data_IF_118651053805
#
_entry.id   IF_118651053805
#
_cell.length_a   1.000
_cell.length_b   1.000
_cell.length_c   1.000
_cell.angle_alpha   90.00
_cell.angle_beta   90.00
_cell.angle_gamma   90.00
#
_symmetry.space_group_name_H-M   'P 1'
#
loop_
_entity.id
_entity.type
_entity.pdbx_description
1 polymer ?
#
# COMPACT_ATOMS: atom_id res chain seq x y z
N UNK A 1 21.46 -16.54 -33.50
CA UNK A 1 23.19 -16.41 -33.45
C UNK A 1 23.17 -15.01 -33.41
N UNK A 2 22.88 -14.95 -32.08
CA UNK A 2 23.73 -14.92 -30.98
C UNK A 2 23.23 -15.31 -29.82
N UNK A 3 23.98 -17.08 -29.35
CA UNK A 3 23.36 -17.14 -28.15
C UNK A 3 24.95 -16.49 -27.01
N UNK A 4 24.03 -16.81 -25.84
CA UNK A 4 25.79 -16.71 -24.40
C UNK A 4 25.67 -14.75 -24.31
N UNK A 5 25.18 -14.50 -22.98
CA UNK A 5 25.45 -13.72 -21.72
C UNK A 5 24.59 -14.54 -20.80
N UNK A 6 24.75 -14.76 -20.00
CA UNK A 6 25.96 -15.32 -19.00
C UNK A 6 25.09 -16.35 -17.57
N UNK A 7 25.34 -17.64 -17.86
CA UNK A 7 24.74 -18.40 -16.01
C UNK A 7 25.98 -17.94 -15.25
N UNK A 8 25.71 -16.88 -14.38
CA UNK A 8 26.80 -16.74 -13.33
C UNK A 8 26.07 -16.60 -11.93
N UNK A 9 25.70 -17.63 -11.01
CA UNK A 9 25.16 -17.52 -10.02
C UNK A 9 25.81 -16.38 -8.89
N UNK A 10 25.44 -15.07 -8.98
CA UNK A 10 25.54 -14.41 -8.03
C UNK A 10 24.20 -13.72 -7.72
N UNK A 11 23.72 -13.92 -6.67
CA UNK A 11 22.18 -13.06 -6.56
C UNK A 11 22.66 -11.86 -6.50
N UNK A 12 21.61 -10.97 -7.74
CA UNK A 12 22.04 -9.32 -7.74
C UNK A 12 21.04 -8.90 -6.50
N UNK A 13 21.24 -9.09 -5.07
CA UNK A 13 21.43 -8.24 -4.06
C UNK A 13 21.56 -6.73 -4.53
N UNK A 14 20.20 -5.85 -4.33
CA UNK A 14 20.18 -4.99 -4.34
C UNK A 14 20.59 -4.06 -2.83
N UNK A 15 21.76 -2.95 -3.14
CA UNK A 15 22.09 -3.19 -2.04
C UNK A 15 21.76 -1.70 -1.09
N UNK A 16 20.95 -1.21 -2.04
CA UNK A 16 20.43 0.33 -1.98
C UNK A 16 19.39 0.25 -0.56
N UNK A 17 18.61 -1.01 -0.40
CA UNK A 17 17.55 -1.04 0.61
C UNK A 17 18.43 -1.79 1.52
N UNK A 18 17.76 -0.86 2.87
CA UNK A 18 18.07 -1.06 4.35
C UNK A 18 18.16 -2.83 4.65
N UNK A 19 18.94 -3.63 4.71
CA UNK A 19 19.04 -4.63 4.59
C UNK A 19 19.17 -5.53 6.57
N UNK A 20 18.85 -4.11 7.38
CA UNK A 20 18.76 -4.75 8.85
C UNK A 20 18.12 -5.45 9.73
N UNK A 21 16.90 -6.11 9.39
CA UNK A 21 15.79 -6.89 9.75
C UNK A 21 15.41 -7.84 8.91
N UNK A 22 15.54 -7.86 7.01
CA UNK A 22 15.37 -9.01 6.30
C UNK A 22 16.60 -8.93 4.50
N UNK A 23 16.85 -10.04 4.38
CA UNK A 23 17.61 -10.30 3.15
C UNK A 23 17.56 -9.41 2.38
N UNK A 24 18.64 -8.99 1.32
CA UNK A 24 18.33 -8.16 0.47
C UNK A 24 17.75 -8.39 -0.66
N UNK A 25 16.30 -7.10 -0.99
CA UNK A 25 15.93 -7.75 -2.69
C UNK A 25 16.56 -8.44 -3.21
N UNK A 26 16.56 -9.11 -4.01
CA UNK A 26 16.74 -9.54 -5.60
C UNK A 26 16.41 -8.32 -6.66
N UNK A 27 17.20 -8.13 -7.69
CA UNK A 27 16.66 -7.42 -8.67
C UNK A 27 16.14 -8.49 -9.77
N UNK A 28 14.66 -8.72 -10.12
CA UNK A 28 13.95 -8.86 -11.15
C UNK A 28 13.35 -8.13 -11.77
N UNK A 29 12.87 -8.50 -13.64
CA UNK A 29 12.55 -7.57 -14.15
C UNK A 29 11.14 -7.37 -14.36
N UNK A 30 10.74 -6.13 -13.88
CA UNK A 30 9.28 -6.17 -14.40
C UNK A 30 8.23 -6.51 -15.11
N UNK A 31 7.45 -7.50 -14.22
CA UNK A 31 6.29 -8.05 -15.00
C UNK A 31 5.64 -6.80 -16.12
N UNK A 32 5.53 -7.36 -17.80
CA UNK A 32 4.97 -6.77 -18.91
C UNK A 32 3.37 -5.99 -18.45
N UNK A 33 2.97 -4.71 -18.51
CA UNK A 33 1.70 -4.22 -17.61
C UNK A 33 0.11 -4.50 -18.28
N UNK A 34 -0.75 -5.17 -17.48
CA UNK A 34 -1.63 -5.56 -18.15
C UNK A 34 -2.26 -4.60 -18.57
N UNK A 35 -3.48 -5.22 -19.02
CA UNK A 35 -4.81 -3.95 -19.59
C UNK A 35 -5.35 -3.22 -18.25
N UNK A 36 -5.62 -2.50 -18.30
CA UNK A 36 -6.55 -1.35 -17.11
C UNK A 36 -8.00 -2.38 -16.97
N UNK A 37 -8.73 -2.84 -18.12
CA UNK A 37 -9.67 -3.35 -17.86
C UNK A 37 -9.50 -4.68 -16.91
N UNK A 38 -8.58 -5.29 -16.90
CA UNK A 38 -8.28 -6.40 -15.81
C UNK A 38 -8.37 -5.89 -14.58
N UNK A 39 -7.72 -5.18 -14.13
CA UNK A 39 -7.57 -4.43 -13.06
C UNK A 39 -9.30 -4.04 -12.80
N UNK A 40 -9.70 -2.82 -13.32
CA UNK A 40 -11.45 -2.31 -12.82
C UNK A 40 -12.14 -3.04 -11.81
N UNK A 41 -12.42 -3.90 -12.68
CA UNK A 41 -13.27 -5.24 -11.71
C UNK A 41 -12.55 -5.37 -10.34
N UNK A 42 -11.67 -6.03 -9.86
CA UNK A 42 -11.14 -5.66 -8.85
C UNK A 42 -11.33 -5.03 -8.37
N UNK A 43 -10.65 -3.75 -8.70
CA UNK A 43 -10.82 -2.32 -7.72
C UNK A 43 -11.62 -2.07 -7.31
N UNK A 44 -13.27 -1.93 -8.09
CA UNK A 44 -14.16 -1.96 -7.36
C UNK A 44 -15.04 -2.63 -6.63
N UNK A 45 -14.52 -4.47 -6.68
CA UNK A 45 -14.82 -5.05 -5.38
C UNK A 45 -14.25 -4.45 -4.02
N UNK A 46 -13.16 -4.36 -4.17
CA UNK A 46 -12.02 -4.04 -3.06
C UNK A 46 -12.73 -2.30 -2.40
N UNK A 47 -12.95 -1.11 -3.45
CA UNK A 47 -13.67 -0.46 -3.35
C UNK A 47 -14.73 -0.36 -2.35
N UNK A 48 -15.85 -1.50 -2.94
CA UNK A 48 -17.04 -1.78 -2.50
C UNK A 48 -17.00 -2.27 -1.03
N UNK A 49 -16.03 -3.21 -1.12
CA UNK A 49 -15.64 -3.78 0.89
C UNK A 49 -15.32 -2.92 1.45
N UNK A 50 -14.12 -1.61 1.08
CA UNK A 50 -13.70 -0.60 2.34
C UNK A 50 -14.73 0.35 2.66
N UNK A 51 -15.86 0.30 1.45
CA UNK A 51 -16.87 1.17 2.18
C UNK A 51 -17.56 1.10 3.05
N UNK A 52 -17.78 0.65 4.17
CA UNK A 52 -19.12 -0.15 5.60
C UNK A 52 -20.28 0.42 5.17
N UNK A 53 -21.12 0.16 5.90
CA UNK A 53 -22.41 0.50 6.06
C UNK A 53 -23.12 1.73 6.84
N UNK A 54 -21.90 1.79 8.14
CA UNK A 54 -21.68 2.25 9.03
C UNK A 54 -21.80 3.61 8.31
N UNK A 55 -20.99 4.08 7.46
CA UNK A 55 -20.18 5.63 7.16
C UNK A 55 -21.29 6.14 6.49
N UNK A 56 -22.22 5.09 5.87
CA UNK A 56 -23.74 6.07 4.84
C UNK A 56 -24.64 6.26 5.91
N UNK A 57 -24.61 6.28 7.67
CA UNK A 57 -25.30 6.48 8.51
C UNK A 57 -24.96 8.28 9.01
N UNK A 58 -23.36 7.52 9.29
CA UNK A 58 -22.58 8.85 10.15
C UNK A 58 -22.30 9.54 9.57
N UNK A 59 -22.03 9.70 8.08
CA UNK A 59 -21.51 10.87 7.76
C UNK A 59 -22.91 11.84 7.15
N UNK A 60 -24.31 11.25 6.61
CA UNK A 60 -25.29 12.57 7.35
C UNK A 60 -25.07 13.16 8.43
N UNK A 61 -25.58 12.09 10.07
CA UNK A 61 -25.81 12.82 10.66
C UNK A 61 -24.26 13.47 11.10
N UNK A 62 -23.45 13.78 11.06
CA UNK A 62 -22.34 14.80 11.04
C UNK A 62 -22.57 15.66 10.12
N UNK A 63 -22.85 15.69 8.64
CA UNK A 63 -23.21 16.61 8.00
C UNK A 63 -24.59 17.77 8.54
N UNK A 64 -25.48 16.80 9.46
CA UNK A 64 -26.97 17.63 9.55
C UNK A 64 -25.65 18.38 11.02
N UNK A 65 -25.10 18.18 11.62
CA UNK A 65 -24.34 18.82 12.97
C UNK A 65 -23.46 20.06 12.62
N UNK A 66 -22.43 19.61 12.01
CA UNK A 66 -21.78 20.66 11.27
C UNK A 66 -21.47 21.51 10.01
N UNK A 67 -22.20 21.23 9.56
CA UNK A 67 -22.92 21.85 8.18
C UNK A 67 -22.10 20.64 6.78
N UNK A 68 -22.04 21.51 5.64
CA UNK A 68 -22.09 20.69 4.49
C UNK A 68 -20.22 21.20 4.55
N UNK A 69 -19.53 22.12 5.60
CA UNK A 69 -18.63 22.36 5.35
C UNK A 69 -17.25 21.09 5.68
N UNK A 70 -17.91 20.48 6.18
CA UNK A 70 -17.16 19.25 6.73
C UNK A 70 -16.60 18.26 4.98
N UNK A 71 -17.09 18.69 4.18
CA UNK A 71 -17.00 17.89 2.88
C UNK A 71 -15.42 18.32 2.42
N UNK A 72 -15.18 19.33 2.76
CA UNK A 72 -13.55 19.80 2.45
C UNK A 72 -12.86 18.78 3.05
N UNK A 73 -12.90 18.33 4.03
CA UNK A 73 -12.19 16.87 4.54
C UNK A 73 -11.87 15.70 3.41
N UNK A 74 -13.40 15.34 3.09
CA UNK A 74 -13.57 14.43 2.16
C UNK A 74 -12.05 14.59 0.76
N UNK A 75 -11.81 15.58 0.51
CA UNK A 75 -10.98 16.03 -0.73
C UNK A 75 -9.89 15.89 -0.21
N UNK A 76 -9.28 16.15 1.03
CA UNK A 76 -7.96 15.90 1.49
C UNK A 76 -7.75 14.64 2.11
N UNK A 77 -8.54 13.63 2.43
CA UNK A 77 -8.82 12.35 2.87
C UNK A 77 -8.73 11.40 1.84
N UNK A 78 -8.90 11.85 0.76
CA UNK A 78 -9.45 11.22 -0.69
C UNK A 78 -7.76 10.98 -1.22
N UNK A 79 -7.06 12.82 -0.75
CA UNK A 79 -5.93 13.25 -1.75
C UNK A 79 -4.57 12.25 -0.95
N UNK A 80 -4.72 12.51 0.03
CA UNK A 80 -4.21 11.52 1.19
C UNK A 80 -4.04 10.19 0.90
N UNK A 81 -5.15 9.21 0.41
CA UNK A 81 -5.15 8.21 0.61
C UNK A 81 -4.70 7.79 -1.55
N UNK A 82 -4.96 8.65 -2.23
CA UNK A 82 -4.27 8.39 -3.02
C UNK A 82 -2.44 8.29 -3.44
N UNK A 83 -2.12 9.49 -2.58
CA UNK A 83 -0.78 9.68 -2.48
C UNK A 83 -0.15 8.41 -1.99
N UNK A 84 -0.68 7.39 -0.65
CA UNK A 84 -0.47 6.50 0.12
C UNK A 84 -0.60 5.15 -0.65
N UNK A 85 -1.82 5.16 -1.64
CA UNK A 85 -2.22 3.90 -2.26
C UNK A 85 -0.67 4.03 -3.92
N UNK A 86 -0.52 5.29 -4.47
CA UNK A 86 0.30 5.52 -5.15
C UNK A 86 1.95 5.67 -4.38
N UNK A 87 2.16 5.94 -3.45
CA UNK A 87 3.77 5.41 -3.07
C UNK A 87 3.90 4.28 -2.32
N UNK A 88 3.06 3.61 -1.99
CA UNK A 88 3.06 2.03 -2.08
C UNK A 88 3.55 1.52 -3.48
N UNK A 89 2.31 1.67 -4.09
CA UNK A 89 2.36 0.84 -5.62
C UNK A 89 3.84 1.66 -6.12
N UNK A 90 4.41 2.58 -5.84
CA UNK A 90 6.11 2.97 -6.50
C UNK A 90 6.50 2.00 -5.86
N UNK A 91 6.72 2.00 -4.77
CA UNK A 91 7.44 1.11 -3.77
C UNK A 91 7.15 -0.38 -4.02
N UNK A 92 6.43 -0.88 -4.16
CA UNK A 92 6.10 -2.54 -4.30
C UNK A 92 6.52 -2.08 -5.84
N UNK A 93 6.62 -1.71 -6.84
CA UNK A 93 7.02 -2.26 -8.15
C UNK A 93 8.66 -1.89 -8.49
N UNK A 94 8.95 -0.74 -7.08
CA UNK A 94 10.97 -0.49 -7.06
C UNK A 94 11.14 -1.64 -6.63
N UNK A 95 10.54 -2.30 -5.75
CA UNK A 95 11.15 -2.98 -4.81
C UNK A 95 10.93 -4.71 -4.98
N UNK A 96 9.81 -4.93 -5.59
CA UNK A 96 9.74 -6.28 -5.67
C UNK A 96 8.88 -6.89 -3.61
N UNK A 97 9.00 -5.95 -3.09
CA UNK A 97 8.53 -6.12 -1.37
C UNK A 97 7.24 -5.35 -1.18
N UNK A 98 6.41 -5.69 -0.39
CA UNK A 98 5.17 -5.14 0.10
C UNK A 98 5.47 -3.87 1.12
N UNK A 99 4.87 -2.97 0.92
CA UNK A 99 4.98 -2.00 1.68
C UNK A 99 4.92 -1.99 3.50
N UNK A 100 4.19 -3.23 3.75
CA UNK A 100 4.39 -3.58 4.71
C UNK A 100 5.60 -4.20 5.63
N UNK A 101 6.35 -4.97 4.32
CA UNK A 101 7.50 -5.51 4.25
C UNK A 101 8.71 -4.47 4.88
N UNK A 102 8.35 -3.42 3.98
CA UNK A 102 9.50 -2.31 3.83
C UNK A 102 8.80 -1.28 5.41
N UNK A 103 7.94 -1.39 5.98
CA UNK A 103 7.63 -0.77 7.41
C UNK A 103 8.51 -1.28 8.36
N UNK A 104 8.24 -2.61 8.18
CA UNK A 104 8.91 -4.30 8.90
C UNK A 104 10.25 -3.34 9.34
N UNK A 105 10.89 -3.25 8.18
CA UNK A 105 12.77 -2.65 8.13
C UNK A 105 12.96 -1.04 8.89
N UNK A 106 11.87 -0.37 8.60
CA UNK A 106 11.75 0.74 9.57
C UNK A 106 11.23 0.59 11.23
N UNK A 107 10.45 0.09 11.28
CA UNK A 107 10.14 0.17 12.57
C UNK A 107 8.82 -1.13 13.11
N UNK A 108 9.75 -2.35 13.68
CA UNK A 108 9.42 -2.96 14.47
C UNK A 108 8.14 -3.50 15.11
N UNK A 109 7.69 -2.92 15.82
CA UNK A 109 6.95 -2.88 17.15
C UNK A 109 5.59 -2.09 16.38
N UNK A 110 5.20 -2.35 15.47
CA UNK A 110 3.54 -1.67 14.46
C UNK A 110 2.54 -2.66 15.22
N UNK A 111 2.74 -4.01 15.41
CA UNK A 111 1.74 -4.53 15.62
C UNK A 111 1.65 -4.32 17.14
N UNK A 112 2.19 -4.39 17.87
CA UNK A 112 1.76 -4.32 19.23
C UNK A 112 1.66 -3.02 19.35
N UNK A 113 1.53 -1.60 18.72
CA UNK A 113 0.67 -0.43 19.07
C UNK A 113 -0.44 -0.77 18.27
N UNK A 114 -1.02 -1.24 17.15
CA UNK A 114 -2.53 -1.89 16.95
C UNK A 114 -2.89 -2.35 17.97
N UNK A 115 -2.33 -3.40 18.35
CA UNK A 115 -2.75 -4.57 19.49
C UNK A 115 -3.21 -3.46 20.94
N UNK A 116 -2.27 -2.53 21.15
CA UNK A 116 -2.63 -1.91 22.42
C UNK A 116 -3.96 -0.73 22.02
N UNK A 117 -3.72 -0.44 20.59
CA UNK A 117 -4.67 0.57 20.37
C UNK A 117 -6.14 -0.22 20.38
N UNK A 118 -6.12 -1.38 20.42
CA UNK A 118 -7.66 -2.34 19.67
C UNK A 118 -7.84 -2.39 21.25
N UNK A 119 -7.05 -2.71 22.19
CA UNK A 119 -7.52 -3.38 23.58
C UNK A 119 -7.82 -2.05 24.70
N UNK A 120 -6.89 -0.61 24.36
CA UNK A 120 -7.08 0.22 25.37
C UNK A 120 -8.36 1.29 24.98
N UNK A 121 -9.62 1.27 24.19
CA UNK A 121 -10.57 1.98 24.26
C UNK A 121 -11.72 1.08 24.79
N UNK A 122 -11.41 -0.16 24.85
CA UNK A 122 -12.39 -0.97 25.72
C UNK A 122 -11.91 -0.80 27.21
#
# INVERSE_FOLDING_TARGET
MADVVDSSGGSRTAPELPTKNLRGAEYRDLPEPESLRRYLGASVILAATAMGSGELIIWPFITTQVGIGILWFMAIGFTAQYFLNMEIERYTLATGETAVTGFTRFWMPWGIFFILGAILPN
#
